data_IF_122677769047
#
_entry.id   IF_122677769047
#
_cell.length_a   1.000
_cell.length_b   1.000
_cell.length_c   1.000
_cell.angle_alpha   90.00
_cell.angle_beta   90.00
_cell.angle_gamma   90.00
#
_symmetry.space_group_name_H-M   'P 1'
#
loop_
_entity.id
_entity.type
_entity.pdbx_description
1 polymer ?
#
# COMPACT_ATOMS: atom_id res chain seq x y z
N UNK A 1 -6.39 -25.19 4.71
CA UNK A 1 -6.00 -23.57 4.31
C UNK A 1 -5.47 -22.37 5.62
N UNK A 2 -4.19 -22.19 5.17
CA UNK A 2 -4.06 -21.47 6.23
C UNK A 2 -4.61 -19.91 5.92
N UNK A 3 -5.10 -19.51 7.34
CA UNK A 3 -5.72 -18.12 7.25
C UNK A 3 -4.56 -17.43 8.29
N UNK A 4 -4.41 -16.32 7.92
CA UNK A 4 -3.65 -15.08 8.15
C UNK A 4 -4.53 -14.11 8.60
N UNK A 5 -4.48 -13.51 10.11
CA UNK A 5 -4.97 -12.49 10.84
C UNK A 5 -4.23 -11.32 10.41
N UNK A 6 -4.81 -10.61 9.21
CA UNK A 6 -4.17 -8.97 9.21
C UNK A 6 -4.47 -7.79 9.48
N UNK A 7 -3.65 -6.66 9.89
CA UNK A 7 -4.45 -5.13 10.44
C UNK A 7 -4.22 -4.56 8.95
N UNK A 8 -4.88 -3.77 8.41
CA UNK A 8 -4.48 -2.67 7.65
C UNK A 8 -4.52 -1.44 8.41
N UNK A 9 -3.24 -1.02 8.56
CA UNK A 9 -3.14 0.29 9.29
C UNK A 9 -2.84 1.84 8.32
N UNK A 10 -2.98 2.63 9.27
CA UNK A 10 -3.20 3.89 8.23
C UNK A 10 -2.11 4.64 8.62
N UNK A 11 -1.94 5.23 7.54
CA UNK A 11 -0.83 7.11 7.76
C UNK A 11 -1.84 7.76 8.41
N UNK A 12 -0.91 8.14 9.89
CA UNK A 12 -1.44 8.78 10.94
C UNK A 12 -0.39 10.65 11.01
N UNK A 13 0.76 10.19 10.40
CA UNK A 13 1.72 11.68 10.44
C UNK A 13 2.55 11.99 9.02
N UNK A 14 2.94 12.96 8.65
CA UNK A 14 4.18 12.91 7.92
C UNK A 14 5.51 12.32 8.27
N UNK A 15 5.66 11.92 9.03
CA UNK A 15 6.61 10.95 9.66
C UNK A 15 6.69 9.49 9.80
N UNK A 16 5.44 8.76 8.96
CA UNK A 16 5.59 7.71 8.77
C UNK A 16 4.96 6.95 10.41
N UNK A 17 4.48 7.72 11.25
CA UNK A 17 3.25 7.02 12.23
C UNK A 17 2.09 6.18 11.71
N UNK A 18 2.40 4.64 11.76
CA UNK A 18 0.67 4.19 11.74
C UNK A 18 0.07 4.14 13.06
N UNK A 19 -1.37 3.89 12.94
CA UNK A 19 -2.05 3.83 14.01
C UNK A 19 -1.97 1.93 14.58
N UNK A 20 -0.97 1.20 14.17
CA UNK A 20 -0.13 0.06 14.66
C UNK A 20 -0.27 0.42 16.01
N UNK A 21 -0.63 -0.33 17.16
CA UNK A 21 0.15 -0.47 18.42
C UNK A 21 0.87 -1.84 18.29
N UNK A 22 2.38 -0.69 19.18
CA UNK A 22 3.09 -1.77 19.83
C UNK A 22 2.54 -2.64 20.55
N UNK A 23 2.19 -2.60 21.50
CA UNK A 23 1.06 -3.80 22.21
C UNK A 23 0.07 -4.91 21.34
N UNK A 24 -0.12 -4.57 20.02
CA UNK A 24 -1.02 -5.36 19.42
C UNK A 24 -0.23 -6.24 17.94
N UNK A 25 1.41 -6.21 18.41
CA UNK A 25 1.69 -6.71 17.13
C UNK A 25 1.84 -8.25 16.88
N UNK A 26 1.83 -8.62 18.26
CA UNK A 26 1.83 -10.29 18.65
C UNK A 26 0.06 -10.80 17.74
N UNK A 27 -0.80 -9.78 18.18
CA UNK A 27 -2.06 -10.21 17.42
C UNK A 27 -2.21 -10.65 16.51
N UNK A 28 -1.27 -10.25 15.32
CA UNK A 28 -1.33 -10.24 13.87
C UNK A 28 -0.31 -10.98 12.99
N UNK A 29 -0.50 -11.88 12.11
CA UNK A 29 0.25 -12.39 11.52
C UNK A 29 0.83 -11.60 10.21
N UNK A 30 -0.29 -10.49 9.82
CA UNK A 30 0.17 -10.00 8.37
C UNK A 30 0.23 -8.29 8.68
N UNK A 31 0.92 -7.30 8.18
CA UNK A 31 1.38 -5.86 8.38
C UNK A 31 0.65 -5.06 6.98
N UNK A 32 -0.68 -4.52 6.99
CA UNK A 32 -1.33 -4.12 5.82
C UNK A 32 -0.89 -2.33 6.24
N UNK A 33 -0.67 -1.79 5.07
CA UNK A 33 -0.78 -0.19 5.09
C UNK A 33 -1.43 0.16 3.91
N UNK A 34 -2.00 1.57 4.69
CA UNK A 34 -2.84 2.06 3.36
C UNK A 34 -3.18 4.00 4.10
N UNK A 35 -3.84 4.61 3.18
CA UNK A 35 -4.80 6.09 3.49
C UNK A 35 -5.90 5.67 3.17
N UNK A 36 -6.67 5.96 4.69
CA UNK A 36 -7.85 6.07 4.73
C UNK A 36 -8.72 7.48 4.80
N UNK A 37 -9.66 8.00 4.81
CA UNK A 37 -10.70 9.24 5.18
C UNK A 37 -10.94 9.26 6.32
N UNK A 38 -11.06 8.25 6.97
CA UNK A 38 -11.05 8.73 8.71
C UNK A 38 -10.61 8.04 9.95
N UNK A 39 -9.36 9.65 9.87
CA UNK A 39 -8.27 9.06 10.51
C UNK A 39 -8.00 10.15 11.89
N UNK A 40 -7.63 9.71 12.87
CA UNK A 40 -7.24 10.64 14.00
C UNK A 40 -5.92 10.58 13.70
N UNK A 41 -5.20 11.77 12.64
CA UNK A 41 -3.99 12.19 12.52
C UNK A 41 -3.05 12.52 13.78
N UNK A 42 -1.95 12.63 13.98
CA UNK A 42 -1.45 12.93 14.82
C UNK A 42 -1.26 15.01 15.17
N UNK A 43 -1.32 15.25 13.84
CA UNK A 43 -1.08 16.94 14.35
C UNK A 43 -1.98 17.18 12.86
N UNK A 44 -2.55 18.62 13.49
CA UNK A 44 -3.77 18.99 12.01
C UNK A 44 -2.63 19.63 10.48
N UNK A 45 -1.53 19.73 10.89
CA UNK A 45 -0.42 19.98 9.91
C UNK A 45 -0.32 18.22 9.19
N UNK A 46 -0.52 16.95 9.56
CA UNK A 46 -0.69 16.09 8.88
C UNK A 46 -1.92 15.58 8.29
N UNK A 47 -3.05 15.85 9.06
CA UNK A 47 -4.24 15.43 8.25
C UNK A 47 -4.33 16.77 7.00
N UNK A 48 -4.28 18.03 7.22
CA UNK A 48 -4.07 18.79 6.08
C UNK A 48 -3.23 18.74 4.91
N UNK A 49 -1.96 17.95 5.08
CA UNK A 49 -1.21 17.74 4.00
C UNK A 49 -1.37 16.11 3.36
N UNK A 50 -1.68 15.44 4.48
CA UNK A 50 -2.01 13.47 3.65
C UNK A 50 -3.49 13.68 2.97
N UNK A 51 -4.80 14.16 4.24
CA UNK A 51 -5.72 13.74 3.90
C UNK A 51 -6.62 15.22 2.95
N UNK A 52 -6.58 15.88 3.53
CA UNK A 52 -7.74 18.18 2.90
C UNK A 52 -7.25 17.38 1.62
N UNK A 53 -6.12 17.95 1.61
CA UNK A 53 -5.44 18.48 0.06
C UNK A 53 -5.79 17.28 -1.09
N UNK A 54 -5.05 16.71 -0.93
CA UNK A 54 -5.50 15.49 -1.21
C UNK A 54 -6.68 14.88 -1.48
N UNK A 55 -7.65 14.98 -0.58
CA UNK A 55 -8.54 14.50 -1.35
C UNK A 55 -9.48 15.70 -1.52
N UNK A 56 -9.51 17.39 -1.77
CA UNK A 56 -9.99 17.77 -2.40
C UNK A 56 -10.16 17.70 -3.90
N UNK A 57 -8.48 17.76 -4.62
CA UNK A 57 -7.48 17.75 -5.04
C UNK A 57 -8.62 16.93 -6.34
N UNK A 58 -8.88 15.50 -5.26
CA UNK A 58 -8.96 14.28 -6.16
C UNK A 58 -10.62 14.40 -6.18
N UNK A 59 -11.27 14.97 -5.45
CA UNK A 59 -13.02 15.99 -5.58
C UNK A 59 -13.31 16.84 -6.57
N UNK A 60 -12.34 17.36 -7.10
CA UNK A 60 -12.20 18.25 -8.14
C UNK A 60 -11.37 18.07 -9.28
N UNK A 61 -11.19 16.54 -9.18
CA UNK A 61 -10.64 15.89 -10.27
C UNK A 61 -9.30 16.33 -10.59
N UNK A 62 -8.28 16.99 -9.92
CA UNK A 62 -7.22 17.55 -10.10
C UNK A 62 -6.55 16.99 -9.51
N UNK A 63 -5.32 16.73 -10.21
CA UNK A 63 -3.54 16.48 -9.26
C UNK A 63 -3.80 17.54 -7.87
N UNK A 64 -2.92 17.19 -6.90
CA UNK A 64 -2.91 18.37 -5.82
C UNK A 64 -1.52 19.22 -6.40
N UNK A 65 -0.94 20.29 -5.70
CA UNK A 65 0.11 20.62 -5.98
C UNK A 65 1.33 19.70 -5.72
N UNK A 66 2.99 19.69 -6.23
CA UNK A 66 3.64 19.04 -5.98
C UNK A 66 4.22 19.68 -4.59
N UNK A 67 3.91 20.27 -3.99
CA UNK A 67 4.82 20.34 -2.34
C UNK A 67 3.56 19.40 -1.79
N UNK A 68 2.65 18.82 -2.00
CA UNK A 68 1.63 18.02 -1.54
C UNK A 68 2.09 16.49 -1.84
N UNK A 69 2.03 16.36 -2.74
CA UNK A 69 2.68 14.86 -3.24
C UNK A 69 4.44 14.52 -2.71
N UNK A 70 5.17 15.33 -2.69
CA UNK A 70 6.43 15.42 -2.14
C UNK A 70 5.97 14.67 -0.63
N UNK A 71 5.26 15.82 0.03
CA UNK A 71 5.08 15.83 1.62
C UNK A 71 4.38 13.93 1.80
N UNK A 72 4.11 13.70 1.07
CA UNK A 72 3.10 12.09 0.60
C UNK A 72 3.62 11.19 0.13
N UNK A 73 4.56 11.61 -0.64
CA UNK A 73 5.64 10.77 -1.15
C UNK A 73 6.39 10.35 0.10
N UNK A 74 7.31 11.45 1.03
CA UNK A 74 8.27 11.64 2.29
C UNK A 74 6.96 10.81 3.19
N UNK A 75 6.80 11.09 3.60
CA UNK A 75 4.59 10.22 4.52
C UNK A 75 4.83 8.65 4.20
N UNK A 76 4.49 8.18 2.99
CA UNK A 76 4.85 6.69 2.44
C UNK A 76 6.38 6.27 2.85
N UNK A 77 7.44 6.57 2.64
CA UNK A 77 8.62 6.32 2.48
C UNK A 77 9.08 6.43 3.91
N UNK A 78 8.77 6.77 4.85
CA UNK A 78 8.75 7.10 6.03
C UNK A 78 8.27 6.12 6.94
N UNK A 79 6.80 5.56 6.45
CA UNK A 79 5.93 4.95 7.04
C UNK A 79 6.42 3.37 6.99
N UNK A 80 7.42 2.83 5.83
CA UNK A 80 7.98 1.54 5.25
C UNK A 80 8.91 1.46 5.71
N UNK A 81 9.87 2.75 5.82
CA UNK A 81 11.00 2.44 6.57
C UNK A 81 11.14 2.09 8.14
N UNK A 82 10.40 2.68 8.60
CA UNK A 82 10.00 2.72 10.24
C UNK A 82 9.36 1.74 10.61
N UNK A 83 8.21 1.22 9.59
CA UNK A 83 7.34 -0.24 9.98
C UNK A 83 7.76 -1.23 9.25
N UNK A 84 7.84 -2.64 9.77
CA UNK A 84 8.00 -3.58 9.43
C UNK A 84 6.49 -3.99 8.27
N UNK A 85 5.74 -3.07 7.49
CA UNK A 85 5.06 -3.12 6.45
C UNK A 85 5.06 -3.98 5.15
N UNK A 86 4.13 -5.69 5.24
CA UNK A 86 3.94 -6.09 4.79
C UNK A 86 3.61 -5.95 3.06
N UNK A 87 2.54 -5.28 2.93
CA UNK A 87 1.65 -4.82 1.76
C UNK A 87 1.28 -3.53 1.45
N UNK A 88 1.90 -2.62 0.92
CA UNK A 88 1.03 -1.57 1.15
C UNK A 88 0.00 -1.46 -0.02
N UNK A 89 -1.34 -0.99 0.40
CA UNK A 89 -2.45 -1.34 0.01
C UNK A 89 -2.82 -0.32 -0.79
N UNK A 90 -3.85 -0.51 -1.60
CA UNK A 90 -4.37 1.16 -2.66
C UNK A 90 -4.00 2.23 -2.77
N UNK A 91 -2.28 2.28 -3.20
CA UNK A 91 -1.66 3.13 -3.47
C UNK A 91 -1.76 3.96 -4.45
N UNK A 92 -1.80 5.40 -4.36
CA UNK A 92 -2.69 6.59 -4.93
C UNK A 92 -4.01 6.41 -5.14
N UNK A 93 -4.98 5.52 -3.92
CA UNK A 93 -6.35 6.01 -3.53
C UNK A 93 -6.71 7.08 -3.17
N UNK A 94 -7.13 8.34 -3.33
CA UNK A 94 -7.01 9.27 -2.77
C UNK A 94 -6.20 10.18 -2.35
N UNK A 95 -4.87 9.92 -2.19
CA UNK A 95 -3.94 10.49 -1.85
C UNK A 95 -2.27 10.02 -2.77
N UNK A 96 -2.32 11.33 -3.56
CA UNK A 96 -1.00 10.78 -4.74
C UNK A 96 0.12 11.07 -4.15
N UNK A 97 0.75 10.18 -4.59
CA UNK A 97 3.14 10.30 -4.37
C UNK A 97 3.31 10.17 -5.58
N UNK A 98 4.63 10.12 -5.30
CA UNK A 98 5.63 9.82 -6.59
C UNK A 98 5.69 7.98 -6.64
N UNK A 99 5.22 7.69 -7.20
CA UNK A 99 4.81 6.38 -7.44
C UNK A 99 6.24 5.24 -7.24
N UNK A 100 7.27 6.05 -8.52
CA UNK A 100 8.20 5.55 -8.70
C UNK A 100 9.09 5.59 -7.29
N UNK A 101 9.52 6.76 -6.58
CA UNK A 101 10.10 6.70 -5.58
C UNK A 101 9.46 5.49 -4.34
N UNK A 102 8.10 5.54 -3.91
CA UNK A 102 7.37 4.77 -2.71
C UNK A 102 8.20 3.01 -3.49
N UNK A 103 7.75 3.21 -4.73
CA UNK A 103 8.13 1.50 -4.84
C UNK A 103 9.73 1.37 -4.99
N UNK A 104 10.26 2.17 -5.15
CA UNK A 104 11.81 1.71 -5.08
C UNK A 104 12.15 1.14 -4.01
N UNK A 105 11.48 2.32 -2.45
CA UNK A 105 11.52 2.16 -1.22
C UNK A 105 10.88 0.86 -0.71
N UNK A 106 9.89 0.54 -1.61
CA UNK A 106 9.14 -0.86 -0.88
C UNK A 106 10.02 -2.01 -1.47
N UNK A 107 10.86 -2.30 -2.86
CA UNK A 107 11.44 -2.86 -3.32
C UNK A 107 13.02 -3.30 -2.58
N UNK A 108 14.08 -2.33 -2.04
CA UNK A 108 14.63 -1.89 -1.17
C UNK A 108 14.12 -2.95 0.35
N UNK A 109 13.12 -2.58 0.93
CA UNK A 109 12.79 -3.12 2.30
C UNK A 109 11.63 -4.38 1.96
N UNK A 110 11.43 -4.85 0.77
CA UNK A 110 10.71 -6.11 0.86
C UNK A 110 9.09 -6.40 1.32
N UNK A 111 8.97 -4.98 1.10
CA UNK A 111 7.44 -4.53 0.99
C UNK A 111 6.27 -4.82 -0.17
N UNK A 112 5.04 -4.91 -0.26
CA UNK A 112 4.80 -5.70 -1.44
C UNK A 112 3.80 -3.88 -1.92
N UNK A 113 3.43 -4.31 -3.48
CA UNK A 113 2.60 -3.11 -3.52
C UNK A 113 1.09 -3.98 -4.00
N UNK A 114 0.60 -3.56 -3.51
CA UNK A 114 -0.94 -4.07 -3.41
C UNK A 114 -1.57 -4.01 -5.15
N UNK A 115 -1.68 -4.56 -6.22
CA UNK A 115 -2.69 -4.86 -7.37
C UNK A 115 -4.17 -4.99 -6.68
N UNK A 116 -4.76 -3.99 -5.97
CA UNK A 116 -6.11 -4.03 -5.35
C UNK A 116 -7.39 -4.43 -6.66
N UNK A 117 -8.23 -5.47 -6.60
CA UNK A 117 -9.34 -5.85 -7.47
C UNK A 117 -10.96 -5.23 -7.06
N UNK A 118 -10.97 -4.41 -5.81
CA UNK A 118 -12.01 -4.11 -5.64
C UNK A 118 -12.24 -2.84 -6.28
N UNK A 119 -10.80 -2.22 -6.56
CA UNK A 119 -11.41 -0.92 -7.67
C UNK A 119 -10.07 -0.47 -8.51
N UNK A 120 -9.90 -0.27 -9.80
CA UNK A 120 -8.43 0.50 -9.95
C UNK A 120 -8.14 1.65 -9.70
N UNK A 121 -7.08 1.98 -8.93
CA UNK A 121 -6.65 3.14 -8.51
C UNK A 121 -5.33 3.96 -9.33
N UNK A 122 -4.37 2.39 -10.67
CA UNK A 122 -3.23 3.25 -11.18
C UNK A 122 -3.61 2.47 -12.41
N UNK A 123 -2.77 3.22 -13.41
CA UNK A 123 -3.01 2.77 -14.65
C UNK A 123 -1.67 1.77 -15.08
N UNK A 124 -1.70 0.73 -16.08
CA UNK A 124 -0.89 0.50 -16.85
C UNK A 124 0.31 0.59 -16.73
N UNK A 125 0.61 2.20 -17.52
CA UNK A 125 1.82 2.58 -17.12
C UNK A 125 2.39 3.07 -15.41
N UNK A 126 1.61 3.45 -14.77
CA UNK A 126 2.18 3.44 -13.42
C UNK A 126 2.40 2.13 -13.12
N UNK A 127 1.96 0.86 -13.18
CA UNK A 127 2.25 -0.30 -12.62
C UNK A 127 3.86 -0.95 -13.78
N UNK A 128 3.58 -0.41 -14.91
CA UNK A 128 5.09 -0.55 -15.38
C UNK A 128 6.35 0.05 -15.00
N UNK A 129 5.32 1.69 -14.24
CA UNK A 129 6.48 2.48 -13.69
C UNK A 129 7.18 1.86 -12.49
N UNK A 130 6.05 1.12 -11.78
CA UNK A 130 6.46 0.63 -10.17
C UNK A 130 7.67 -0.74 -10.60
N UNK A 131 6.87 -1.16 -11.23
CA UNK A 131 7.12 -2.61 -11.29
C UNK A 131 9.13 -2.53 -12.19
N UNK A 132 9.27 -1.55 -12.81
CA UNK A 132 10.45 -1.10 -13.38
C UNK A 132 11.84 -1.14 -12.04
N UNK A 133 11.07 -0.53 -10.82
CA UNK A 133 12.09 -0.09 -9.72
C UNK A 133 12.59 -2.15 -9.07
N UNK A 134 11.88 -2.67 -9.58
CA UNK A 134 12.20 -3.86 -9.33
C UNK A 134 11.18 -4.42 -8.00
N UNK A 135 10.33 -3.55 -7.77
CA UNK A 135 9.22 -4.07 -6.44
C UNK A 135 8.29 -4.97 -6.77
N UNK A 136 8.05 -5.74 -6.09
CA UNK A 136 7.23 -7.01 -5.83
C UNK A 136 5.53 -6.88 -5.73
N UNK A 137 5.23 -7.57 -6.50
CA UNK A 137 3.60 -7.18 -6.12
C UNK A 137 2.66 -8.32 -5.60
N UNK A 138 1.43 -7.98 -4.96
CA UNK A 138 0.36 -8.97 -4.74
C UNK A 138 -0.93 -8.81 -4.96
N UNK A 139 -1.71 -9.15 -4.96
CA UNK A 139 -3.48 -9.43 -5.76
C UNK A 139 -3.83 -9.59 -4.64
N UNK A 140 -5.03 -8.27 -4.37
CA UNK A 140 -5.76 -8.92 -3.47
C UNK A 140 -7.31 -7.97 -3.83
N UNK A 141 -8.11 -8.60 -2.91
CA UNK A 141 -9.37 -8.89 -3.46
C UNK A 141 -10.37 -7.43 -2.83
N UNK A 142 -9.60 -7.26 -1.78
CA UNK A 142 -9.76 -6.04 -0.85
C UNK A 142 -11.68 -6.06 -0.38
N UNK A 143 -11.95 -7.40 -0.17
CA UNK A 143 -13.31 -8.18 -0.30
C UNK A 143 -14.07 -7.31 1.16
N UNK A 144 -15.06 -6.67 0.89
CA UNK A 144 -15.76 -6.25 2.00
C UNK A 144 -17.54 -6.92 2.03
N UNK A 145 -17.37 -8.20 1.09
CA UNK A 145 -18.51 -9.24 1.10
C UNK A 145 -18.09 -10.91 0.71
N UNK A 146 -18.75 -11.60 1.10
CA UNK A 146 -18.60 -12.78 1.26
C UNK A 146 -18.09 -13.39 -0.22
N UNK A 147 -19.15 -12.93 -1.43
CA UNK A 147 -18.65 -12.62 -3.06
C UNK A 147 -17.61 -11.92 -3.77
N UNK A 148 -16.85 -11.59 -2.58
CA UNK A 148 -16.05 -10.67 -3.63
C UNK A 148 -14.99 -11.49 -3.05
N UNK A 149 -14.21 -12.25 -2.31
CA UNK A 149 -13.75 -13.00 -1.51
C UNK A 149 -12.74 -13.62 -2.89
N UNK A 150 -11.48 -13.25 -3.51
CA UNK A 150 -11.10 -13.62 -4.20
C UNK A 150 -11.24 -13.45 -5.77
N UNK A 151 -12.00 -12.12 -5.68
CA UNK A 151 -12.27 -12.27 -7.15
C UNK A 151 -10.93 -10.53 -7.69
N UNK A 152 -10.85 -11.50 -8.76
CA UNK A 152 -9.13 -11.07 -9.54
C UNK A 152 -9.90 -10.27 -10.88
N UNK A 153 -11.00 -10.28 -11.18
CA UNK A 153 -11.43 -9.79 -12.44
C UNK A 153 -10.63 -8.31 -12.86
N UNK A 154 -10.20 -7.43 -12.06
CA UNK A 154 -10.35 -6.04 -12.18
C UNK A 154 -8.23 -5.90 -12.71
N UNK A 155 -7.56 -6.65 -11.54
CA UNK A 155 -6.44 -7.04 -11.89
C UNK A 155 -6.10 -7.74 -13.27
N UNK A 156 -6.77 -8.85 -13.54
CA UNK A 156 -6.42 -9.54 -14.90
C UNK A 156 -6.59 -8.72 -16.18
N UNK A 157 -7.85 -7.96 -15.99
CA UNK A 157 -7.83 -6.77 -17.30
C UNK A 157 -6.79 -6.03 -17.19
N UNK A 158 -6.46 -4.93 -15.71
CA UNK A 158 -5.33 -4.51 -15.61
C UNK A 158 -4.00 -5.26 -16.66
N UNK A 159 -3.83 -6.08 -15.79
CA UNK A 159 -2.15 -6.68 -16.14
C UNK A 159 -2.33 -7.54 -17.77
N UNK A 160 -3.32 -7.25 -18.32
CA UNK A 160 -3.56 -7.53 -19.51
C UNK A 160 -2.69 -6.37 -21.02
N UNK A 161 -2.90 -5.00 -20.34
CA UNK A 161 -2.35 -3.61 -20.17
C UNK A 161 -0.99 -3.45 -20.20
N UNK A 162 -0.15 -4.01 -18.95
CA UNK A 162 1.23 -4.14 -18.86
C UNK A 162 1.93 -4.57 -19.20
N UNK A 163 3.04 -4.15 -19.17
CA UNK A 163 4.01 -4.79 -20.18
C UNK A 163 5.73 -5.68 -18.93
N UNK A 164 5.27 -5.53 -17.71
CA UNK A 164 6.66 -5.84 -16.93
C UNK A 164 5.76 -7.76 -16.15
N UNK A 165 7.01 -8.16 -15.72
CA UNK A 165 7.34 -9.94 -16.13
C UNK A 165 6.37 -10.16 -14.96
N UNK A 166 5.19 -11.31 -14.81
CA UNK A 166 4.26 -11.68 -14.34
C UNK A 166 4.73 -12.44 -12.97
N UNK A 167 6.26 -12.54 -13.34
CA UNK A 167 7.14 -13.05 -11.80
C UNK A 167 7.55 -12.22 -10.60
N UNK A 168 7.11 -10.80 -11.00
CA UNK A 168 7.27 -9.92 -9.77
C UNK A 168 5.67 -9.57 -9.10
N UNK A 169 5.01 -10.73 -8.97
CA UNK A 169 3.62 -11.00 -8.43
C UNK A 169 3.75 -12.53 -7.67
N UNK A 170 3.71 -12.39 -6.28
CA UNK A 170 3.92 -13.16 -5.51
C UNK A 170 2.64 -14.29 -4.78
N UNK A 171 1.37 -13.96 -5.37
CA UNK A 171 0.30 -14.58 -4.85
C UNK A 171 -0.18 -15.13 -6.37
N UNK A 172 0.26 -15.40 -7.22
CA UNK A 172 -0.29 -16.14 -8.66
C UNK A 172 0.89 -17.28 -8.50
N UNK A 173 0.03 -18.52 -9.62
CA UNK A 173 0.55 -20.06 -9.84
C UNK A 173 1.03 -20.54 -9.00
N UNK A 174 1.07 -20.83 -7.77
CA UNK A 174 0.84 -21.46 -6.64
C UNK A 174 2.39 -20.60 -5.49
N UNK A 175 2.95 -19.56 -6.36
CA UNK A 175 3.94 -18.99 -5.00
C UNK A 175 3.30 -18.37 -4.02
N UNK A 176 3.98 -17.86 -3.43
CA UNK A 176 3.40 -17.48 -1.79
C UNK A 176 4.33 -16.35 -1.35
N UNK A 177 3.89 -15.13 -0.78
CA UNK A 177 4.23 -14.14 -0.51
C UNK A 177 5.45 -14.02 0.74
N UNK A 178 6.65 -13.82 1.36
CA UNK A 178 7.19 -13.50 1.75
C UNK A 178 7.34 -12.48 2.98
N UNK A 179 6.31 -12.05 4.12
CA UNK A 179 6.36 -11.63 4.86
C UNK A 179 7.16 -10.71 5.81
N UNK A 180 7.93 -9.48 5.54
CA UNK A 180 8.70 -9.53 6.39
C UNK A 180 8.25 -8.78 7.91
N UNK A 181 7.04 -9.00 8.39
CA UNK A 181 6.30 -8.67 9.57
C UNK A 181 6.46 -9.70 10.78
N UNK A 182 6.48 -11.39 10.10
CA UNK A 182 6.98 -12.07 10.98
C UNK A 182 8.15 -12.28 11.15
N UNK A 183 9.14 -12.00 10.05
CA UNK A 183 11.01 -11.98 10.22
C UNK A 183 10.97 -10.70 11.44
N UNK A 184 10.00 -9.87 11.57
CA UNK A 184 10.93 -8.38 12.45
C UNK A 184 10.03 -9.06 14.08
N UNK A 185 8.52 -9.58 14.14
CA UNK A 185 8.59 -10.40 15.06
C UNK A 185 9.38 -11.61 15.86
N UNK A 186 9.81 -12.24 15.26
CA UNK A 186 10.85 -13.13 15.18
C UNK A 186 12.06 -12.36 16.01
N UNK A 187 12.71 -11.41 15.24
CA UNK A 187 13.82 -10.86 16.36
C UNK A 187 13.44 -9.85 16.93
N UNK A 188 12.34 -9.66 17.94
CA UNK A 188 11.87 -9.26 18.79
C UNK A 188 11.78 -10.53 20.01
N UNK A 189 11.49 -11.45 20.26
CA UNK A 189 11.52 -12.54 20.78
C UNK A 189 12.65 -12.97 21.10
#
# INVERSE_FOLDING_TARGET
VKVLMGMESNLTSLDGDTDMRQDDLDKFDIFLFGVHEVLKYRKFSDFYNIMLCNYTAYKLGKKPSQKVIDNTTKAYINAVKNNPVDILTHINYKCCCDLKEVAKVCADYGTYIEINTKKRHVSPEEVDLMASTGVRFVIDSDAHSADRVGDTKIAEQLLKDCNFPLEQIDNIDGRLPKFRFAEYKKSRS
#
